data_IF_350098612986
#
_entry.id   IF_350098612986
#
_cell.length_a   1.000
_cell.length_b   1.000
_cell.length_c   1.000
_cell.angle_alpha   90.00
_cell.angle_beta   90.00
_cell.angle_gamma   90.00
#
_symmetry.space_group_name_H-M   'P 1'
#
loop_
_entity.id
_entity.type
_entity.pdbx_description
1 polymer ?
#
# COMPACT_ATOMS: atom_id res chain seq x y z
N UNK A 1 -21.23 9.25 -16.52
CA UNK A 1 -20.13 9.37 -17.51
C UNK A 1 -19.17 10.60 -16.81
N UNK A 2 -19.72 11.80 -16.08
CA UNK A 2 -18.57 12.24 -15.21
C UNK A 2 -18.26 11.51 -13.98
N UNK A 3 -18.98 11.00 -13.66
CA UNK A 3 -18.52 10.17 -12.24
C UNK A 3 -18.14 9.45 -12.47
N UNK A 4 -17.91 8.56 -13.56
CA UNK A 4 -16.81 7.32 -13.84
C UNK A 4 -16.01 8.71 -14.23
N UNK A 5 -15.78 8.95 -14.94
CA UNK A 5 -14.67 9.87 -14.98
C UNK A 5 -13.92 10.53 -13.52
N UNK A 6 -14.82 11.13 -12.99
CA UNK A 6 -13.72 11.26 -11.38
C UNK A 6 -13.52 10.32 -10.68
N UNK A 7 -13.66 8.70 -10.55
CA UNK A 7 -13.97 7.66 -10.19
C UNK A 7 -12.56 7.01 -10.39
N UNK A 8 -12.26 7.19 -11.82
CA UNK A 8 -11.04 6.55 -12.84
C UNK A 8 -9.73 7.52 -12.19
N UNK A 9 -10.14 8.91 -12.55
CA UNK A 9 -8.98 9.29 -12.27
C UNK A 9 -8.60 9.73 -11.29
N UNK A 10 -9.27 9.69 -9.38
CA UNK A 10 -8.70 9.17 -8.49
C UNK A 10 -8.25 8.09 -7.98
N UNK A 11 -8.77 6.95 -8.90
CA UNK A 11 -8.16 5.75 -8.87
C UNK A 11 -6.94 5.56 -9.38
N UNK A 12 -6.26 6.48 -10.60
CA UNK A 12 -4.73 6.38 -10.89
C UNK A 12 -4.42 7.48 -9.78
N UNK A 13 -4.84 8.37 -9.38
CA UNK A 13 -4.02 8.67 -8.19
C UNK A 13 -3.88 7.55 -6.93
N UNK A 14 -4.85 7.01 -6.65
CA UNK A 14 -4.33 6.08 -6.18
C UNK A 14 -3.32 5.10 -5.92
N UNK A 15 -3.11 4.93 -7.45
CA UNK A 15 -1.90 3.49 -7.73
C UNK A 15 -0.75 4.62 -7.92
N UNK A 16 -0.77 5.84 -8.53
CA UNK A 16 0.57 6.26 -8.69
C UNK A 16 0.94 7.24 -7.03
N UNK A 17 0.00 7.25 -5.92
CA UNK A 17 0.61 7.24 -4.64
C UNK A 17 1.32 5.95 -4.20
N UNK A 18 0.77 4.65 -4.46
CA UNK A 18 1.33 3.97 -3.48
C UNK A 18 2.73 3.48 -4.99
N UNK A 19 2.62 3.68 -6.27
CA UNK A 19 3.62 3.84 -6.81
C UNK A 19 5.02 4.72 -5.83
N UNK A 20 4.66 5.61 -6.26
CA UNK A 20 5.78 6.78 -5.35
C UNK A 20 5.58 6.26 -4.07
N UNK A 21 5.02 5.43 -2.93
CA UNK A 21 5.43 5.12 -1.53
C UNK A 21 6.53 3.70 -2.15
N UNK A 22 6.08 2.90 -2.99
CA UNK A 22 6.92 1.68 -3.23
C UNK A 22 8.01 2.01 -3.79
N UNK A 23 8.03 3.20 -4.90
CA UNK A 23 9.65 2.83 -5.12
C UNK A 23 10.46 4.25 -4.52
N UNK A 24 9.78 5.25 -3.72
CA UNK A 24 10.44 5.51 -2.02
C UNK A 24 10.77 4.46 -1.36
N UNK A 25 10.11 3.92 -1.22
CA UNK A 25 10.71 2.87 0.37
C UNK A 25 11.55 1.90 -0.54
N UNK A 26 11.94 1.16 -1.51
CA UNK A 26 12.80 0.38 -2.60
C UNK A 26 14.34 1.42 -2.63
N UNK A 27 14.45 2.58 -2.74
CA UNK A 27 15.14 3.14 -2.56
C UNK A 27 16.02 3.72 -1.83
N UNK A 28 15.08 4.64 -0.54
CA UNK A 28 15.30 5.04 0.51
C UNK A 28 15.16 4.32 2.12
N UNK A 29 14.71 3.06 1.92
CA UNK A 29 13.72 2.63 3.10
C UNK A 29 13.08 4.18 3.85
N UNK A 30 12.11 4.82 2.93
CA UNK A 30 10.95 6.05 3.45
C UNK A 30 10.05 6.13 2.73
N UNK A 31 8.87 6.25 3.71
CA UNK A 31 7.59 6.52 3.02
C UNK A 31 7.37 7.92 3.61
N UNK A 32 6.77 9.09 2.38
CA UNK A 32 6.94 9.84 3.21
C UNK A 32 5.11 10.61 3.25
N UNK A 33 4.91 11.29 4.16
CA UNK A 33 3.75 11.56 4.21
C UNK A 33 2.77 12.09 2.73
N UNK A 34 2.85 12.50 1.84
CA UNK A 34 2.40 12.32 0.29
C UNK A 34 1.83 11.81 -0.15
N UNK A 35 1.88 10.43 -0.14
CA UNK A 35 1.38 9.11 -0.44
C UNK A 35 0.43 9.05 0.10
N UNK A 36 0.27 8.87 1.92
CA UNK A 36 -0.83 8.43 2.41
C UNK A 36 -2.19 9.94 2.60
N UNK A 37 -1.35 10.99 2.48
CA UNK A 37 -2.38 11.86 2.29
C UNK A 37 -2.62 12.20 0.98
N UNK A 38 -1.80 11.98 0.25
CA UNK A 38 -3.01 12.03 -2.03
C UNK A 38 -3.89 10.62 -1.92
N UNK A 39 -3.69 9.31 -0.93
CA UNK A 39 -4.65 8.64 -0.90
C UNK A 39 -5.58 8.90 -0.26
N UNK A 40 -5.93 9.74 1.23
CA UNK A 40 -7.30 9.83 1.73
C UNK A 40 -7.50 11.62 1.29
N UNK A 41 -7.15 12.54 0.33
CA UNK A 41 -8.01 13.51 -0.32
C UNK A 41 -7.87 13.08 -1.48
N UNK A 42 -7.97 12.11 -1.76
CA UNK A 42 -8.30 11.68 -3.19
C UNK A 42 -10.12 10.31 -3.33
N UNK A 43 -9.71 9.76 -2.13
CA UNK A 43 -10.63 9.02 -1.15
C UNK A 43 -12.02 9.91 -1.64
N UNK A 44 -12.32 11.09 -0.94
CA UNK A 44 -13.00 11.89 -0.89
C UNK A 44 -14.28 11.83 -2.37
N UNK A 45 -13.44 12.54 -3.05
CA UNK A 45 -14.39 13.02 -4.53
C UNK A 45 -14.61 11.46 -5.06
N UNK A 46 -13.72 10.12 -5.02
CA UNK A 46 -14.18 8.90 -5.54
C UNK A 46 -15.12 8.59 -4.63
N UNK A 47 -15.47 8.61 -3.24
CA UNK A 47 -16.60 8.36 -2.66
C UNK A 47 -17.95 9.22 -3.15
N UNK A 48 -17.86 10.40 -3.01
CA UNK A 48 -18.88 11.01 -3.41
C UNK A 48 -19.05 11.02 -4.96
N UNK A 49 -18.47 10.47 -5.70
CA UNK A 49 -18.52 9.89 -6.89
C UNK A 49 -19.47 8.76 -7.45
N UNK A 50 -18.59 8.08 -6.44
CA UNK A 50 -19.35 6.32 -6.87
C UNK A 50 -20.78 6.34 -5.79
N UNK A 51 -21.13 7.39 -5.29
CA UNK A 51 -22.54 7.38 -4.82
C UNK A 51 -22.81 6.91 -3.40
N UNK A 52 -21.29 6.50 -2.73
CA UNK A 52 -21.66 5.78 -1.42
C UNK A 52 -22.66 6.16 -0.53
N UNK A 53 -23.32 5.31 0.49
CA UNK A 53 -24.08 6.17 1.52
C UNK A 53 -23.70 6.57 2.43
N UNK A 54 -23.92 6.59 3.60
CA UNK A 54 -23.83 6.84 4.35
C UNK A 54 -23.11 6.03 5.83
N UNK A 55 -23.38 4.68 5.60
CA UNK A 55 -23.03 3.45 5.90
C UNK A 55 -21.94 2.98 5.14
N UNK A 56 -22.00 2.89 4.30
CA UNK A 56 -20.80 2.48 2.88
C UNK A 56 -19.15 3.66 3.92
N UNK A 57 -19.60 4.98 3.74
CA UNK A 57 -18.35 5.84 4.55
C UNK A 57 -18.03 5.43 5.81
N UNK A 58 -18.84 4.68 6.93
CA UNK A 58 -18.82 5.00 7.92
C UNK A 58 -18.10 3.71 7.93
N UNK A 59 -18.59 2.63 7.21
CA UNK A 59 -17.86 1.23 6.95
C UNK A 59 -16.39 1.14 6.65
N UNK A 60 -16.15 2.13 5.47
CA UNK A 60 -14.30 2.42 5.08
C UNK A 60 -13.63 2.87 6.23
N UNK A 61 -14.59 4.30 6.56
CA UNK A 61 -13.99 4.64 7.91
C UNK A 61 -13.50 3.37 9.14
N UNK A 62 -14.40 3.02 9.59
CA UNK A 62 -14.19 2.25 10.86
C UNK A 62 -13.01 1.02 10.28
N UNK A 63 -13.07 0.29 9.06
CA UNK A 63 -11.79 -0.40 8.72
C UNK A 63 -10.62 0.09 8.39
N UNK A 64 -10.60 1.55 8.18
CA UNK A 64 -9.24 1.93 8.21
C UNK A 64 -8.76 2.66 9.59
N UNK A 65 -10.03 2.68 10.15
CA UNK A 65 -9.28 3.19 11.66
C UNK A 65 -8.89 1.97 12.33
N UNK A 66 -9.21 0.72 12.22
CA UNK A 66 -9.12 -0.64 13.25
C UNK A 66 -7.30 -0.79 12.36
N UNK A 67 -7.00 -0.75 11.04
CA UNK A 67 -5.96 -1.42 10.83
C UNK A 67 -5.09 0.08 11.21
N UNK A 68 -5.32 1.40 11.24
CA UNK A 68 -3.58 2.06 12.19
C UNK A 68 -4.34 2.03 13.15
N UNK A 69 -5.36 1.48 13.89
CA UNK A 69 -4.54 0.92 15.70
C UNK A 69 -4.37 -0.02 15.48
N UNK A 70 -4.14 -0.45 15.05
CA UNK A 70 -3.25 -1.69 14.93
C UNK A 70 -2.01 -1.72 14.58
N UNK A 71 -1.72 -1.00 13.46
CA UNK A 71 -0.76 -0.80 12.66
C UNK A 71 0.18 0.63 13.61
N UNK A 72 -0.67 1.64 14.67
CA UNK A 72 -0.02 2.23 15.40
C UNK A 72 0.49 1.24 16.51
N UNK A 73 -0.10 0.50 17.22
CA UNK A 73 0.06 -0.25 18.15
C UNK A 73 1.49 -0.84 17.79
N UNK A 74 1.50 -1.53 16.88
CA UNK A 74 3.18 -2.54 16.35
C UNK A 74 4.38 -1.30 16.23
N UNK A 75 3.77 -0.10 15.82
CA UNK A 75 4.59 0.97 15.75
C UNK A 75 5.58 1.44 16.74
N UNK A 76 4.48 1.81 17.54
CA UNK A 76 4.92 1.79 19.50
C UNK A 76 5.91 0.80 19.45
N UNK A 77 5.10 -0.50 19.02
CA UNK A 77 6.27 -1.76 20.11
C UNK A 77 7.58 -1.77 19.43
N UNK A 78 8.05 -1.13 18.26
CA UNK A 78 9.22 -0.81 17.28
C UNK A 78 9.11 -2.55 16.22
N UNK A 79 8.00 -2.74 16.17
CA UNK A 79 7.75 -4.59 15.15
C UNK A 79 7.79 -3.64 13.40
N UNK A 80 7.23 -2.55 13.80
CA UNK A 80 6.90 -1.69 12.19
C UNK A 80 7.11 -0.68 11.91
N UNK A 81 7.60 -0.50 10.68
CA UNK A 81 7.96 0.97 10.35
C UNK A 81 6.75 1.98 10.16
N UNK A 82 7.22 3.06 10.81
CA UNK A 82 6.37 4.50 10.94
C UNK A 82 5.75 4.94 9.58
N UNK A 83 6.39 4.85 8.34
CA UNK A 83 5.76 4.97 6.83
C UNK A 83 4.59 3.96 6.53
N UNK A 84 5.53 2.75 6.78
CA UNK A 84 4.12 1.86 6.64
C UNK A 84 2.83 1.97 7.51
N UNK A 85 2.96 2.19 8.64
CA UNK A 85 1.77 2.45 9.66
C UNK A 85 0.93 3.53 9.36
N UNK A 86 1.02 4.49 8.55
CA UNK A 86 0.71 5.11 7.68
C UNK A 86 -0.05 5.24 6.50
N UNK A 87 0.48 4.17 5.50
CA UNK A 87 0.03 3.91 4.05
C UNK A 87 -0.70 3.07 3.88
N UNK A 88 -0.54 2.10 5.40
CA UNK A 88 -1.36 0.89 5.43
C UNK A 88 -2.64 1.15 5.33
N UNK A 89 -3.52 2.00 6.50
CA UNK A 89 -4.92 2.38 6.76
C UNK A 89 -5.46 3.44 5.80
N UNK A 90 -4.34 4.26 5.13
CA UNK A 90 -5.12 4.94 3.77
C UNK A 90 -5.32 3.98 2.41
N UNK A 91 -4.84 3.25 2.81
CA UNK A 91 -4.74 2.25 1.18
C UNK A 91 -5.87 1.51 1.51
N UNK A 92 -6.32 0.90 2.70
CA UNK A 92 -7.39 0.22 3.53
C UNK A 92 -8.81 1.25 3.40
N UNK A 93 -8.93 2.42 3.50
CA UNK A 93 -9.79 3.57 3.33
C UNK A 93 -10.30 3.22 2.01
N UNK A 94 -9.77 3.24 0.97
CA UNK A 94 -10.09 2.66 -0.18
C UNK A 94 -10.81 1.37 -0.15
N UNK A 95 -10.30 0.27 0.29
CA UNK A 95 -10.49 -1.25 -0.14
C UNK A 95 -11.57 -1.26 0.63
N UNK A 96 -11.87 -0.30 1.77
CA UNK A 96 -13.06 -0.74 2.50
C UNK A 96 -13.20 -2.37 3.06
N UNK A 97 -14.11 -2.21 3.90
CA UNK A 97 -14.04 -3.87 4.60
C UNK A 97 -14.43 -4.86 3.81
N UNK A 98 -15.27 -4.88 2.54
CA UNK A 98 -15.15 -5.93 1.87
C UNK A 98 -13.98 -6.26 1.11
N UNK A 99 -12.83 -5.81 0.64
CA UNK A 99 -11.64 -6.00 0.07
C UNK A 99 -10.72 -6.43 1.34
N UNK A 100 -10.33 -5.76 2.49
CA UNK A 100 -9.69 -6.30 3.11
C UNK A 100 -9.23 -7.36 3.45
N UNK A 101 -10.36 -8.78 3.48
CA UNK A 101 -9.61 -10.14 4.14
C UNK A 101 -8.58 -10.06 2.34
N UNK A 102 -8.51 -10.29 1.27
CA UNK A 102 -7.87 -10.24 0.06
C UNK A 102 -6.48 -9.32 0.02
N UNK A 103 -6.67 -8.11 0.67
CA UNK A 103 -5.86 -6.92 0.78
C UNK A 103 -4.75 -7.01 1.24
N UNK A 104 -4.55 -7.72 2.49
CA UNK A 104 -4.13 -8.31 3.85
C UNK A 104 -3.03 -9.46 3.36
N UNK A 105 -4.01 -10.61 2.31
CA UNK A 105 -3.80 -12.06 2.23
C UNK A 105 -2.73 -11.34 0.83
N UNK A 106 -2.96 -10.95 0.30
CA UNK A 106 -2.02 -10.22 -0.86
C UNK A 106 -0.67 -9.36 -0.38
N UNK A 107 -0.92 -8.46 0.55
CA UNK A 107 0.04 -7.97 0.97
C UNK A 107 1.02 -8.57 1.54
N UNK A 108 0.61 -9.63 2.68
CA UNK A 108 1.44 -10.56 3.38
C UNK A 108 2.18 -11.46 2.15
N UNK A 109 1.80 -12.21 0.96
CA UNK A 109 1.95 -12.84 -0.22
C UNK A 109 3.48 -12.39 -0.64
N UNK A 110 3.39 -11.05 -1.05
CA UNK A 110 4.13 -9.83 -1.23
C UNK A 110 5.25 -9.60 -0.43
N UNK A 111 4.91 -9.17 0.93
CA UNK A 111 6.28 -9.33 1.77
C UNK A 111 6.64 -10.68 2.45
N UNK A 112 6.18 -11.30 2.65
CA UNK A 112 6.53 -12.73 2.82
C UNK A 112 7.97 -12.95 1.62
N UNK A 113 7.45 -12.69 0.06
CA UNK A 113 8.08 -13.36 -0.69
C UNK A 113 8.93 -12.40 -0.62
N UNK A 114 8.85 -11.31 -0.63
CA UNK A 114 10.23 -10.21 -0.35
C UNK A 114 11.00 -10.52 0.79
N UNK A 115 10.38 -11.35 2.27
CA UNK A 115 11.44 -11.65 2.80
C UNK A 115 12.11 -12.74 2.57
N UNK A 116 11.53 -13.46 1.54
CA UNK A 116 12.32 -14.46 1.32
C UNK A 116 13.45 -14.16 0.48
N UNK A 117 13.45 -13.51 -0.31
CA UNK A 117 14.25 -13.45 -1.70
C UNK A 117 15.27 -12.73 -0.99
N UNK A 118 14.81 -11.69 0.17
CA UNK A 118 16.49 -10.77 1.24
C UNK A 118 17.14 -11.69 2.06
N UNK A 119 16.38 -13.18 2.53
CA UNK A 119 16.83 -14.02 3.13
C UNK A 119 18.05 -14.79 2.08
N UNK A 120 17.81 -15.06 1.17
CA UNK A 120 18.10 -15.82 -0.03
C UNK A 120 19.22 -15.10 -0.14
N UNK A 121 19.14 -13.67 -0.62
CA UNK A 121 20.02 -12.74 -1.46
C UNK A 121 21.19 -12.34 -0.28
N UNK A 122 20.94 -13.00 0.85
CA UNK A 122 22.58 -12.75 2.07
C UNK A 122 22.33 -14.53 2.42
N UNK A 123 21.90 -15.23 2.10
CA UNK A 123 22.71 -16.86 2.29
C UNK A 123 23.29 -17.18 1.14
N UNK A 124 23.35 -17.08 -0.42
CA UNK A 124 23.66 -17.81 -1.34
C UNK A 124 24.57 -16.27 -1.66
N UNK A 125 24.98 -15.87 -1.07
CA UNK A 125 26.02 -14.51 -1.79
C UNK A 125 26.09 -14.01 -3.26
N UNK A 126 24.96 -13.74 -3.37
CA UNK A 126 24.34 -13.33 -4.87
C UNK A 126 24.50 -11.89 -5.06
N UNK A 127 25.73 -11.98 -5.84
CA UNK A 127 26.27 -11.06 -6.60
C UNK A 127 28.06 -11.01 -6.40
N UNK A 128 28.39 -11.32 -7.62
CA UNK A 128 29.82 -10.07 -8.07
C UNK A 128 29.55 -9.43 -7.91
N UNK A 129 30.28 -8.38 -7.40
CA UNK A 129 29.95 -6.67 -7.33
C UNK A 129 28.89 -5.70 -8.36
N UNK A 130 28.34 -5.44 -7.51
CA UNK A 130 26.89 -4.60 -8.89
C UNK A 130 25.64 -4.04 -7.95
N UNK A 131 24.94 -3.01 -8.24
CA UNK A 131 24.09 -2.73 -7.69
C UNK A 131 23.14 -3.45 -7.08
N UNK A 132 23.10 -4.85 -7.18
CA UNK A 132 22.01 -5.66 -6.47
C UNK A 132 22.70 -5.94 -4.81
N UNK A 133 24.10 -6.17 -5.16
CA UNK A 133 24.59 -6.34 -3.84
C UNK A 133 24.53 -5.11 -2.95
N UNK A 134 24.94 -3.94 -3.35
CA UNK A 134 24.80 -2.45 -2.99
C UNK A 134 23.30 -2.47 -2.22
N UNK A 135 22.26 -2.87 -2.87
CA UNK A 135 20.52 -2.54 -2.34
C UNK A 135 20.74 -3.91 -1.51
N UNK A 136 21.13 -4.77 -1.42
CA UNK A 136 21.02 -5.98 -0.47
C UNK A 136 21.86 -5.45 0.75
N UNK A 137 22.92 -4.96 0.70
CA UNK A 137 23.29 -4.29 2.06
C UNK A 137 22.98 -2.99 2.32
N UNK A 138 22.45 -2.51 1.38
CA UNK A 138 21.83 -1.37 2.31
C UNK A 138 20.58 -1.89 3.10
N UNK A 139 19.41 -2.82 2.53
CA UNK A 139 18.97 -3.39 2.77
C UNK A 139 18.99 -4.03 4.51
N UNK A 140 20.13 -5.13 4.63
CA UNK A 140 20.67 -5.44 6.13
C UNK A 140 20.55 -4.97 6.66
N UNK A 141 21.26 -3.11 6.39
CA UNK A 141 21.79 -2.65 7.49
C UNK A 141 20.74 -1.86 7.62
N UNK A 142 19.34 -1.50 7.41
CA UNK A 142 18.45 -0.77 7.35
C UNK A 142 17.66 -1.50 8.31
N UNK A 143 17.32 -3.04 8.50
CA UNK A 143 16.19 -3.72 9.08
C UNK A 143 15.20 -3.41 8.72
N UNK A 144 14.71 -2.98 7.81
CA UNK A 144 13.71 -2.67 7.22
C UNK A 144 13.14 -3.18 5.76
N UNK A 145 11.80 -4.45 6.10
CA UNK A 145 11.77 -4.74 4.69
C UNK A 145 10.72 -4.11 4.30
N UNK A 146 10.90 -3.66 2.93
CA UNK A 146 10.16 -2.84 2.04
C UNK A 146 8.62 -2.80 2.00
N UNK A 147 8.06 -2.97 3.47
CA UNK A 147 6.22 -3.28 3.22
C UNK A 147 5.72 -2.28 2.41
N UNK A 148 6.00 -1.35 2.07
CA UNK A 148 5.49 -0.37 0.77
C UNK A 148 5.53 -0.65 -0.29
N UNK A 149 6.33 -1.42 -0.83
CA UNK A 149 6.25 -2.76 -2.00
C UNK A 149 5.15 -3.60 -1.97
N UNK A 150 4.48 -3.80 -0.77
CA UNK A 150 4.00 -5.29 -0.46
C UNK A 150 2.36 -4.73 -0.60
N UNK A 151 2.31 -3.64 -0.10
CA UNK A 151 1.23 -2.50 0.63
C UNK A 151 0.38 -2.08 -1.42
N UNK A 152 2.05 -2.09 -1.73
CA UNK A 152 1.85 -1.71 -3.77
C UNK A 152 0.66 -2.43 -4.57
N UNK A 153 1.47 -3.65 -4.06
CA UNK A 153 1.17 -4.89 -4.83
C UNK A 153 -0.56 -5.52 -4.41
N UNK A 154 -0.66 -5.61 -3.72
CA UNK A 154 -1.72 -5.60 -3.13
C UNK A 154 -2.46 -4.38 -3.14
N UNK A 155 -2.72 -2.92 -3.72
CA UNK A 155 -3.28 -2.07 -4.24
C UNK A 155 -3.66 -2.13 -5.26
N UNK A 156 -2.88 -2.78 -6.19
CA UNK A 156 -2.66 -3.02 -7.59
C UNK A 156 -3.90 -4.05 -7.82
N UNK A 157 -3.83 -4.99 -7.10
CA UNK A 157 -4.64 -6.31 -7.22
C UNK A 157 -6.05 -5.79 -7.02
N UNK A 158 -6.25 -4.74 -5.82
CA UNK A 158 -7.49 -4.42 -5.73
C UNK A 158 -8.09 -3.26 -6.38
N UNK A 159 -7.21 -2.23 -7.26
CA UNK A 159 -7.68 -1.57 -8.10
C UNK A 159 -8.02 -1.89 -9.54
N UNK A 160 -7.34 -3.21 -10.08
CA UNK A 160 -7.69 -4.11 -10.91
C UNK A 160 -8.93 -4.18 -10.74
N UNK A 161 -9.30 -5.11 -9.53
CA UNK A 161 -10.54 -5.43 -9.41
C UNK A 161 -11.59 -4.59 -9.89
N UNK A 162 -11.60 -3.81 -8.48
CA UNK A 162 -12.65 -2.03 -8.49
C UNK A 162 -12.59 -1.51 -9.76
N UNK A 163 -11.32 -1.47 -10.86
CA UNK A 163 -11.72 -0.49 -11.83
C UNK A 163 -12.51 -0.97 -13.21
N UNK A 164 -11.87 -1.90 -13.33
CA UNK A 164 -11.38 -2.75 -14.60
C UNK A 164 -12.96 -2.35 -15.19
N UNK A 165 -13.88 -2.94 -14.11
CA UNK A 165 -15.81 -2.88 -14.93
C UNK A 165 -15.80 -1.55 -15.24
N UNK A 166 -14.96 -0.68 -15.16
CA UNK A 166 -15.66 0.58 -15.07
C UNK A 166 -15.15 1.05 -16.42
N UNK A 167 -13.84 0.82 -16.88
CA UNK A 167 -13.25 1.07 -18.06
C UNK A 167 -13.84 0.20 -19.06
N UNK A 168 -14.45 -0.79 -18.59
CA UNK A 168 -15.06 -1.59 -19.82
C UNK A 168 -16.40 -1.43 -20.27
N UNK A 169 -17.31 -0.34 -19.73
CA UNK A 169 -18.54 0.04 -19.79
C UNK A 169 -18.31 1.39 -20.47
#
# INVERSE_FOLDING_TARGET
MIANVVVVIAGLLFVAALADAAQSDLRRFRIHNRAPLLLLASFVPAGLAAGLDGGEWLAHLGAALVVFAVAAALFVLGIWGGGDAKLLPAAVLWVGPAGLARFIMIMALAGGGLAVVALLARRVGLAPSGPVRDWGERLAASGHVPYGLAIAAAGLDWWIIAMLPRLMG
#
